data_IF_973339204573
#
_entry.id   IF_973339204573
#
_cell.length_a   1.000
_cell.length_b   1.000
_cell.length_c   1.000
_cell.angle_alpha   90.00
_cell.angle_beta   90.00
_cell.angle_gamma   90.00
#
_symmetry.space_group_name_H-M   'P 1'
#
loop_
_entity.id
_entity.type
_entity.pdbx_description
1 polymer ?
#
# COMPACT_ATOMS: atom_id res chain seq x y z
N UNK A 1 -64.63 5.14 23.80
CA UNK A 1 -64.61 3.84 23.68
C UNK A 1 -62.85 3.89 22.78
N UNK A 2 -62.26 3.73 23.58
CA UNK A 2 -60.67 3.00 23.00
C UNK A 2 -59.70 3.49 22.03
N UNK A 3 -58.65 3.83 23.03
CA UNK A 3 -57.49 4.36 22.49
C UNK A 3 -56.68 3.67 20.87
N UNK A 4 -56.12 4.44 20.12
CA UNK A 4 -55.03 3.69 19.20
C UNK A 4 -53.55 4.30 19.40
N UNK A 5 -52.94 4.05 20.30
CA UNK A 5 -51.51 4.28 20.39
C UNK A 5 -50.86 2.98 19.12
N UNK A 6 -49.94 3.90 18.31
CA UNK A 6 -48.97 2.72 17.52
C UNK A 6 -48.04 4.26 16.97
N UNK A 7 -47.06 4.68 17.19
CA UNK A 7 -45.79 3.96 17.45
C UNK A 7 -45.42 2.72 16.41
N UNK A 8 -44.73 3.75 14.91
CA UNK A 8 -44.13 2.96 13.81
C UNK A 8 -43.02 4.05 13.66
N UNK A 9 -41.84 4.02 14.50
CA UNK A 9 -40.18 3.60 14.59
C UNK A 9 -40.22 4.50 13.16
N UNK A 10 -39.47 5.38 13.43
CA UNK A 10 -37.83 5.59 13.35
C UNK A 10 -37.54 4.66 11.70
N UNK A 11 -38.08 5.75 10.49
CA UNK A 11 -37.24 5.44 9.44
C UNK A 11 -35.95 5.31 9.38
N UNK A 12 -35.66 3.93 9.50
CA UNK A 12 -34.57 3.15 9.88
C UNK A 12 -33.43 3.97 8.64
N UNK A 13 -32.93 4.58 9.87
CA UNK A 13 -31.08 4.59 9.21
C UNK A 13 -30.90 3.38 8.86
N UNK A 14 -31.49 2.61 7.88
CA UNK A 14 -30.66 2.03 6.56
C UNK A 14 -29.07 2.91 6.07
N UNK A 15 -28.62 2.66 6.87
CA UNK A 15 -27.31 2.33 7.32
C UNK A 15 -27.41 1.04 6.33
N UNK A 16 -27.31 1.81 5.10
CA UNK A 16 -25.73 0.64 3.99
C UNK A 16 -24.98 0.61 5.12
N UNK A 17 -24.91 0.07 5.75
CA UNK A 17 -23.77 -0.77 6.61
C UNK A 17 -23.37 -1.74 5.24
N UNK A 18 -22.70 -1.44 3.92
CA UNK A 18 -21.93 -1.51 3.42
C UNK A 18 -21.01 -2.96 4.34
N UNK A 19 -21.46 -4.43 3.93
CA UNK A 19 -20.87 -5.23 4.84
C UNK A 19 -19.61 -5.22 4.17
N UNK A 20 -18.24 -4.82 4.55
CA UNK A 20 -16.99 -4.87 4.17
C UNK A 20 -16.85 -6.19 3.67
N UNK A 21 -15.87 -6.35 2.86
CA UNK A 21 -15.05 -7.48 2.21
C UNK A 21 -14.47 -8.46 2.76
N UNK A 22 -15.17 -9.74 3.23
CA UNK A 22 -13.80 -10.60 3.87
C UNK A 22 -12.69 -10.74 3.26
N UNK A 23 -11.48 -10.60 4.39
CA UNK A 23 -10.17 -10.84 4.31
C UNK A 23 -9.79 -11.21 2.51
N UNK A 24 -10.00 -12.41 1.99
CA UNK A 24 -9.66 -12.83 0.74
C UNK A 24 -10.01 -12.24 -0.19
N UNK A 25 -11.81 -11.39 0.01
CA UNK A 25 -12.43 -10.74 -1.18
C UNK A 25 -11.43 -9.17 -1.31
N UNK A 26 -11.41 -8.69 -0.18
CA UNK A 26 -10.36 -7.61 0.14
C UNK A 26 -9.07 -7.68 -0.16
N UNK A 27 -8.43 -8.78 -0.41
CA UNK A 27 -7.12 -8.79 -0.74
C UNK A 27 -6.88 -9.69 -2.47
N UNK A 28 -7.79 -10.02 -2.97
CA UNK A 28 -8.35 -10.41 -4.43
C UNK A 28 -8.58 -8.80 -5.04
N UNK A 29 -9.66 -7.96 -4.40
CA UNK A 29 -9.61 -6.09 -4.63
C UNK A 29 -9.00 -5.86 -5.55
N UNK A 30 -7.84 -5.08 -4.10
CA UNK A 30 -6.56 -4.53 -4.47
C UNK A 30 -5.63 -5.30 -4.92
N UNK A 31 -5.57 -6.57 -5.46
CA UNK A 31 -4.58 -7.15 -6.26
C UNK A 31 -4.88 -7.09 -7.61
N UNK A 32 -6.46 -6.87 -7.88
CA UNK A 32 -7.44 -6.70 -8.84
C UNK A 32 -6.89 -5.75 -9.61
N UNK A 33 -7.22 -4.29 -8.63
CA UNK A 33 -7.37 -3.08 -8.89
C UNK A 33 -6.13 -2.46 -8.97
N UNK A 34 -4.63 -3.13 -8.46
CA UNK A 34 -3.23 -3.15 -9.45
C UNK A 34 -3.14 -3.90 -10.61
N UNK A 35 -3.66 -4.94 -10.42
CA UNK A 35 -3.39 -5.27 -12.32
C UNK A 35 -3.83 -4.28 -13.68
N UNK A 36 -5.36 -4.31 -13.37
CA UNK A 36 -6.30 -3.82 -14.08
C UNK A 36 -5.47 -2.18 -14.22
N UNK A 37 -4.92 -1.83 -13.57
CA UNK A 37 -4.77 -0.35 -13.65
C UNK A 37 -5.58 1.11 -14.57
N UNK A 38 -6.91 0.89 -13.62
CA UNK A 38 -8.21 1.02 -14.41
C UNK A 38 -8.18 2.59 -13.45
N UNK A 39 -7.91 3.37 -13.91
CA UNK A 39 -8.18 4.92 -12.94
C UNK A 39 -9.04 5.73 -13.98
N UNK A 40 -10.40 5.97 -13.21
CA UNK A 40 -11.25 7.27 -13.33
C UNK A 40 -10.68 8.65 -13.02
N UNK A 41 -10.32 9.17 -14.43
CA UNK A 41 -9.56 10.55 -13.98
C UNK A 41 -10.55 11.66 -13.41
N UNK A 42 -11.46 11.68 -13.72
CA UNK A 42 -12.62 12.30 -12.59
C UNK A 42 -13.41 11.89 -11.31
N UNK A 43 -12.32 11.01 -10.93
CA UNK A 43 -12.84 10.68 -9.55
C UNK A 43 -12.63 11.37 -8.31
N UNK A 44 -13.76 11.96 -8.05
CA UNK A 44 -13.47 12.94 -6.57
C UNK A 44 -13.32 12.01 -5.29
N UNK A 45 -12.07 12.34 -4.52
CA UNK A 45 -11.92 11.61 -3.25
C UNK A 45 -12.22 11.91 -2.47
N UNK A 46 -12.83 10.77 -1.63
CA UNK A 46 -13.50 11.55 -0.19
C UNK A 46 -12.51 11.31 0.76
N UNK A 47 -11.29 11.05 0.63
CA UNK A 47 -10.32 11.27 1.77
C UNK A 47 -9.41 12.54 0.85
N UNK A 48 -8.88 13.93 1.20
CA UNK A 48 -8.49 14.90 0.80
C UNK A 48 -6.66 14.43 0.58
N UNK A 49 -6.19 13.93 1.99
CA UNK A 49 -5.11 13.07 1.61
C UNK A 49 -4.53 11.80 0.74
N UNK A 50 -5.31 11.67 0.22
CA UNK A 50 -5.51 10.68 -0.97
C UNK A 50 -4.97 11.47 -2.04
N UNK A 51 -5.43 11.97 -2.59
CA UNK A 51 -5.66 13.31 -4.14
C UNK A 51 -3.85 13.55 -4.36
N UNK A 52 -3.28 13.19 -3.54
CA UNK A 52 -1.71 13.44 -3.71
C UNK A 52 -1.06 11.99 -4.40
N UNK A 53 -2.08 10.82 -4.23
CA UNK A 53 -1.27 10.02 -4.77
C UNK A 53 -2.10 9.68 -6.35
N UNK A 54 -2.83 10.52 -6.18
CA UNK A 54 -3.58 10.61 -7.96
C UNK A 54 -3.03 11.39 -8.95
N UNK A 55 -1.99 12.14 -8.74
CA UNK A 55 -1.19 13.33 -9.51
C UNK A 55 -0.18 12.80 -9.68
N UNK A 56 0.65 11.83 -8.64
CA UNK A 56 2.19 11.34 -8.64
C UNK A 56 2.58 10.68 -8.90
N UNK A 57 1.91 9.31 -8.57
CA UNK A 57 2.13 7.60 -8.75
C UNK A 57 1.38 7.12 -10.02
N UNK A 58 2.11 5.86 -9.83
CA UNK A 58 1.63 5.49 -11.39
C UNK A 58 0.52 4.91 -11.51
N UNK A 59 -0.33 4.41 -13.01
CA UNK A 59 -1.51 4.48 -12.65
C UNK A 59 -2.42 2.98 -11.96
N UNK A 60 -1.72 2.50 -11.77
CA UNK A 60 -1.60 0.94 -11.00
C UNK A 60 -1.78 1.45 -9.63
N UNK A 61 -0.91 1.95 -8.37
CA UNK A 61 -0.81 2.70 -7.62
C UNK A 61 -2.09 3.70 -7.64
N UNK A 62 -2.27 4.37 -8.50
CA UNK A 62 -3.62 5.57 -8.38
C UNK A 62 -5.29 4.50 -8.53
N UNK A 63 -5.02 3.37 -9.15
CA UNK A 63 -5.98 2.73 -9.70
C UNK A 63 -6.56 1.94 -7.83
N UNK A 64 -5.52 1.58 -7.36
CA UNK A 64 -5.44 0.83 -5.94
C UNK A 64 -5.80 2.30 -4.58
N UNK A 65 -5.65 3.07 -4.87
CA UNK A 65 -6.00 4.33 -4.36
C UNK A 65 -7.67 4.73 -4.57
N UNK A 66 -7.73 4.77 -5.94
CA UNK A 66 -9.38 4.45 -6.00
C UNK A 66 -10.05 3.96 -5.77
N UNK A 67 -10.09 2.58 -5.65
CA UNK A 67 -10.77 1.16 -5.18
C UNK A 67 -10.94 1.35 -3.35
N UNK A 68 -9.81 1.80 -2.56
CA UNK A 68 -9.52 2.14 -1.37
C UNK A 68 -10.70 3.03 -0.93
N UNK A 69 -10.69 4.23 -1.47
CA UNK A 69 -11.95 5.39 -1.18
C UNK A 69 -13.22 4.60 -2.18
N UNK A 70 -13.22 4.34 -2.71
CA UNK A 70 -14.78 3.68 -2.88
C UNK A 70 -14.90 3.25 -1.69
N UNK A 71 -14.40 2.03 -1.19
CA UNK A 71 -14.47 1.14 0.24
C UNK A 71 -14.13 1.93 1.54
N UNK A 72 -14.26 3.19 1.68
CA UNK A 72 -14.41 4.38 2.77
C UNK A 72 -13.37 3.46 3.17
N UNK A 73 -12.19 3.48 2.98
CA UNK A 73 -10.92 3.08 3.66
C UNK A 73 -10.13 4.37 4.10
N UNK A 74 -9.38 4.64 4.83
CA UNK A 74 -8.54 5.72 5.07
C UNK A 74 -7.22 4.94 5.15
N UNK A 75 -5.66 5.29 5.01
CA UNK A 75 -5.20 4.98 4.67
C UNK A 75 -4.12 5.80 5.06
N UNK A 76 -3.02 5.15 6.50
CA UNK A 76 -1.91 5.51 7.27
C UNK A 76 -1.45 7.15 6.18
N UNK A 77 -1.11 7.98 6.31
CA UNK A 77 -0.25 8.94 5.40
C UNK A 77 1.18 8.64 5.60
N UNK A 78 1.73 7.76 6.55
CA UNK A 78 3.25 6.92 6.46
C UNK A 78 3.39 6.04 5.11
N UNK A 79 2.33 5.59 4.47
CA UNK A 79 2.26 5.06 2.98
C UNK A 79 2.50 5.70 2.00
N UNK A 80 2.43 7.09 2.19
CA UNK A 80 2.77 7.82 1.06
C UNK A 80 3.86 8.09 0.07
N UNK A 81 5.12 8.30 1.25
CA UNK A 81 6.42 8.26 1.02
C UNK A 81 7.31 7.05 0.39
N UNK A 82 6.45 5.62 1.36
CA UNK A 82 6.78 4.78 0.58
C UNK A 82 6.58 4.61 -1.05
N UNK A 83 5.23 5.03 -1.85
CA UNK A 83 5.06 5.25 -2.84
C UNK A 83 5.75 5.53 -3.61
N UNK A 84 6.11 7.08 -3.34
CA UNK A 84 6.49 8.02 -3.94
C UNK A 84 8.27 7.38 -4.08
N UNK A 85 8.85 6.89 -3.08
CA UNK A 85 9.97 5.88 -3.32
C UNK A 85 9.64 5.14 -4.29
N UNK A 86 8.91 3.87 -4.24
CA UNK A 86 8.58 3.19 -5.54
C UNK A 86 8.62 3.54 -6.72
N UNK A 87 7.84 4.92 -6.94
CA UNK A 87 8.07 5.20 -8.38
C UNK A 87 9.52 5.74 -8.32
N UNK A 88 9.75 6.52 -7.76
CA UNK A 88 11.46 7.12 -8.06
C UNK A 88 12.25 5.77 -8.90
N UNK A 89 12.29 4.51 -7.97
CA UNK A 89 12.82 3.68 -8.39
C UNK A 89 12.33 2.77 -9.37
N UNK A 90 11.55 3.02 -10.33
CA UNK A 90 10.51 2.60 -11.23
C UNK A 90 10.82 3.50 -12.56
N UNK A 91 10.79 5.10 -12.05
CA UNK A 91 11.35 5.95 -12.88
C UNK A 91 13.02 5.97 -13.23
N UNK A 92 13.77 5.49 -12.58
CA UNK A 92 15.04 5.76 -12.22
C UNK A 92 15.82 5.28 -13.92
N UNK A 93 16.56 6.25 -14.45
CA UNK A 93 16.69 5.81 -15.62
C UNK A 93 18.11 4.99 -15.87
N UNK A 94 18.00 4.29 -16.65
CA UNK A 94 19.64 3.19 -16.33
C UNK A 94 19.36 2.02 -17.41
N UNK A 95 20.35 1.35 -17.85
CA UNK A 95 20.49 -0.26 -18.79
C UNK A 95 21.81 -0.79 -18.22
N UNK A 96 21.48 -1.84 -18.87
CA UNK A 96 22.73 -3.05 -18.35
C UNK A 96 22.00 -3.75 -17.12
N UNK A 97 23.34 -5.22 -17.09
CA UNK A 97 22.85 -6.10 -16.07
C UNK A 97 22.70 -5.73 -14.23
N UNK A 98 23.94 -4.92 -14.10
CA UNK A 98 23.91 -4.52 -12.54
C UNK A 98 23.16 -3.68 -11.95
N UNK A 99 22.86 -2.46 -13.30
CA UNK A 99 21.71 -1.52 -12.82
C UNK A 99 20.10 -2.09 -12.52
N UNK A 100 20.19 -3.27 -13.26
CA UNK A 100 18.63 -3.85 -13.64
C UNK A 100 18.46 -4.95 -12.33
N UNK A 101 19.86 -5.28 -11.62
CA UNK A 101 20.10 -6.03 -10.39
C UNK A 101 19.72 -4.95 -9.19
N UNK A 102 20.09 -3.99 -9.45
CA UNK A 102 20.16 -2.50 -8.40
C UNK A 102 18.50 -2.51 -8.17
N UNK A 103 18.30 -2.24 -9.29
CA UNK A 103 16.76 -1.87 -9.46
C UNK A 103 16.12 -2.97 -8.64
N UNK A 104 15.92 -4.13 -8.84
CA UNK A 104 15.08 -5.52 -8.37
C UNK A 104 15.19 -5.22 -6.85
N UNK A 105 16.57 -5.36 -6.65
CA UNK A 105 16.90 -5.36 -5.11
C UNK A 105 16.51 -4.28 -4.55
N UNK A 106 16.19 -2.73 -4.82
CA UNK A 106 15.68 -1.11 -4.52
C UNK A 106 13.92 -1.69 -4.14
N UNK A 107 13.20 -2.65 -5.52
CA UNK A 107 12.21 -2.64 -5.80
C UNK A 107 11.64 -3.44 -4.59
N UNK A 108 12.39 -5.00 -4.86
CA UNK A 108 12.11 -5.07 -3.24
C UNK A 108 11.91 -5.08 -1.86
N UNK A 109 13.38 -4.48 -1.72
CA UNK A 109 13.61 -3.81 -0.07
C UNK A 109 11.97 -2.33 0.03
N UNK A 110 11.68 -1.90 -1.24
CA UNK A 110 10.46 -1.19 -0.90
C UNK A 110 9.21 -2.20 -0.99
N UNK A 111 9.14 -2.78 -1.56
CA UNK A 111 7.72 -3.89 -1.08
C UNK A 111 7.73 -4.33 0.22
N UNK A 112 8.91 -4.63 0.68
CA UNK A 112 8.87 -4.97 1.95
C UNK A 112 8.80 -4.15 3.12
N UNK A 113 9.11 -2.59 2.89
CA UNK A 113 9.01 -1.29 3.83
C UNK A 113 7.15 -1.47 4.00
N UNK A 114 6.65 -1.37 2.37
CA UNK A 114 5.24 -1.31 2.40
C UNK A 114 4.55 -2.26 2.99
N UNK A 115 4.75 -3.41 3.37
CA UNK A 115 4.28 -4.42 3.57
C UNK A 115 4.18 -4.18 5.43
N UNK A 116 5.19 -3.67 5.56
CA UNK A 116 5.51 -3.50 7.11
C UNK A 116 4.62 -2.19 7.53
N UNK A 117 4.88 -1.55 6.77
CA UNK A 117 3.79 -0.39 6.97
C UNK A 117 2.35 -0.76 7.52
N UNK A 118 2.13 -1.30 6.22
CA UNK A 118 0.66 -2.12 6.87
C UNK A 118 0.96 -2.72 8.04
N UNK A 119 1.27 -3.41 8.61
CA UNK A 119 1.79 -4.33 9.63
C UNK A 119 1.79 -3.87 10.66
N UNK A 120 1.97 -2.36 10.77
CA UNK A 120 2.11 -1.57 12.01
C UNK A 120 1.06 -0.73 11.92
N UNK A 121 0.16 -0.47 10.75
CA UNK A 121 -1.32 0.05 10.94
C UNK A 121 -2.07 -0.83 11.81
N UNK A 122 -1.96 -2.46 11.03
CA UNK A 122 -2.84 -3.64 11.53
C UNK A 122 -2.61 -3.24 12.98
N UNK A 123 -1.38 -3.38 13.71
CA UNK A 123 -1.05 -3.67 15.07
C UNK A 123 -1.77 -2.15 15.88
N UNK A 124 -1.41 -1.23 15.32
CA UNK A 124 -2.04 0.33 16.15
C UNK A 124 -3.79 0.47 15.84
N UNK A 125 -3.97 -0.23 14.85
CA UNK A 125 -5.47 -0.42 15.23
C UNK A 125 -6.02 -1.83 16.11
N UNK A 126 -5.30 -2.71 15.69
CA UNK A 126 -5.69 -3.75 16.85
C UNK A 126 -5.52 -3.32 18.12
N UNK A 127 -4.86 -2.59 18.58
CA UNK A 127 -4.30 -1.88 20.36
C UNK A 127 -5.86 -1.57 20.66
N UNK A 128 -6.41 -0.95 19.97
CA UNK A 128 -8.22 -0.01 20.37
C UNK A 128 -8.14 -1.04 20.55
N UNK A 129 -8.80 -2.54 20.49
CA UNK A 129 -9.14 -3.44 21.21
C UNK A 129 -10.60 -3.07 20.99
N UNK A 130 -11.65 -3.02 21.47
CA UNK A 130 -13.45 -2.55 20.96
C UNK A 130 -13.85 -1.37 20.22
N UNK A 131 -12.64 -0.56 20.22
CA UNK A 131 -12.54 0.70 19.25
C UNK A 131 -11.84 0.46 18.10
N UNK A 132 -11.46 -0.67 17.53
CA UNK A 132 -10.90 -1.03 16.59
C UNK A 132 -11.87 -0.92 15.40
N UNK A 133 -11.45 -0.22 14.29
CA UNK A 133 -11.84 -0.39 12.66
C UNK A 133 -12.29 -1.51 11.91
N UNK A 134 -13.06 -2.77 11.99
CA UNK A 134 -12.58 -3.77 11.69
C UNK A 134 -12.34 -4.10 10.15
N UNK A 135 -12.82 -2.95 9.40
CA UNK A 135 -12.53 -2.87 8.20
C UNK A 135 -11.13 -1.97 7.53
N UNK A 136 -10.89 -0.82 8.68
CA UNK A 136 -9.29 -0.91 8.30
C UNK A 136 -8.28 -2.00 8.61
N UNK A 137 -8.85 -2.88 10.16
CA UNK A 137 -7.94 -4.23 9.95
C UNK A 137 -8.01 -5.16 8.70
N UNK A 138 -8.48 -5.35 8.01
CA UNK A 138 -9.08 -5.96 7.25
C UNK A 138 -8.17 -5.09 6.05
N UNK A 139 -8.39 -4.33 5.52
CA UNK A 139 -7.94 -3.43 4.75
C UNK A 139 -5.88 -3.27 4.83
N UNK A 140 -5.79 -3.21 6.02
CA UNK A 140 -4.27 -3.34 6.80
C UNK A 140 -3.90 -4.90 6.29
N UNK A 141 -4.69 -5.80 6.59
CA UNK A 141 -4.09 -7.10 6.39
C UNK A 141 -4.12 -7.56 5.14
N UNK A 142 -4.98 -6.95 4.19
CA UNK A 142 -4.93 -7.47 2.61
C UNK A 142 -3.46 -6.62 1.65
N UNK A 143 -3.59 -5.33 2.46
CA UNK A 143 -2.33 -4.45 1.83
C UNK A 143 -0.91 -5.57 2.33
N UNK A 144 -0.71 -5.38 3.10
CA UNK A 144 0.45 -6.60 3.95
C UNK A 144 0.80 -7.51 2.95
N UNK A 145 -0.50 -8.67 3.10
CA UNK A 145 -0.74 -10.00 1.93
C UNK A 145 -0.24 -9.49 0.78
N UNK A 146 -0.96 -8.83 0.10
CA UNK A 146 -0.26 -8.17 -1.45
C UNK A 146 0.95 -7.95 -1.31
N UNK A 147 1.27 -6.81 -0.42
CA UNK A 147 2.77 -6.16 -0.85
C UNK A 147 4.21 -7.13 -0.37
N UNK A 148 3.59 -8.44 0.73
CA UNK A 148 4.08 -9.36 0.71
C UNK A 148 3.94 -10.56 -0.49
N UNK A 149 3.23 -10.82 -1.08
CA UNK A 149 3.20 -12.03 -2.29
C UNK A 149 3.98 -11.06 -3.36
N UNK A 150 3.64 -9.26 -3.55
CA UNK A 150 4.26 -8.50 -4.88
C UNK A 150 5.66 -9.10 -4.65
N UNK A 151 5.96 -8.59 -3.18
CA UNK A 151 7.76 -8.94 -3.30
C UNK A 151 8.37 -10.26 -2.76
N UNK A 152 7.37 -11.42 -2.70
CA UNK A 152 7.98 -12.47 -3.09
C UNK A 152 7.95 -13.07 -4.32
N UNK A 153 7.07 -12.76 -5.30
CA UNK A 153 7.30 -12.85 -6.86
C UNK A 153 8.12 -11.78 -7.27
N UNK A 154 8.38 -11.00 -7.04
CA UNK A 154 9.80 -9.91 -7.66
C UNK A 154 10.96 -10.95 -7.09
N UNK A 155 11.31 -11.45 -5.94
CA UNK A 155 12.05 -11.98 -5.57
C UNK A 155 12.27 -13.51 -6.16
N UNK A 156 11.37 -14.04 -6.74
CA UNK A 156 11.65 -15.60 -7.22
C UNK A 156 11.60 -15.70 -8.46
N UNK A 157 11.15 -14.10 -9.33
CA UNK A 157 11.75 -13.71 -10.67
C UNK A 157 13.27 -13.61 -10.62
N UNK A 158 14.42 -13.16 -9.69
CA UNK A 158 15.26 -13.36 -9.75
C UNK A 158 16.35 -14.08 -8.52
N UNK A 159 16.27 -15.51 -8.87
CA UNK A 159 16.85 -16.13 -7.83
C UNK A 159 18.51 -15.85 -7.04
N UNK A 160 18.72 -15.07 -7.56
CA UNK A 160 20.26 -14.40 -7.34
C UNK A 160 20.16 -13.14 -5.96
N UNK A 161 18.77 -12.92 -6.38
CA UNK A 161 18.83 -11.86 -5.11
C UNK A 161 17.99 -12.27 -3.94
N UNK A 162 17.34 -13.70 -4.00
CA UNK A 162 16.92 -14.66 -3.13
C UNK A 162 17.83 -15.33 -2.09
N UNK A 163 19.06 -15.24 -2.37
CA UNK A 163 20.53 -15.99 -1.52
C UNK A 163 21.04 -14.89 -0.74
N UNK A 164 20.41 -13.57 -1.17
CA UNK A 164 21.57 -12.68 -0.46
C UNK A 164 21.40 -11.65 0.41
N UNK A 165 19.86 -12.67 1.24
CA UNK A 165 19.79 -12.52 2.80
C UNK A 165 20.60 -12.76 3.92
N UNK A 166 21.51 -13.76 3.05
CA UNK A 166 22.62 -14.13 3.85
C UNK A 166 24.06 -13.65 3.71
N UNK A 167 24.50 -12.93 2.81
CA UNK A 167 25.47 -11.77 2.74
C UNK A 167 25.11 -10.47 1.62
N UNK A 168 24.71 -9.57 2.79
CA UNK A 168 25.59 -8.39 2.97
C UNK A 168 25.76 -7.43 1.72
N UNK A 169 25.17 -7.93 0.56
CA UNK A 169 25.00 -7.11 -0.89
C UNK A 169 23.70 -5.69 -0.61
N UNK A 170 22.94 -5.59 0.42
CA UNK A 170 22.24 -4.60 0.80
C UNK A 170 23.03 -3.82 1.88
N UNK A 171 24.08 -3.94 2.84
CA UNK A 171 25.06 -3.26 3.65
C UNK A 171 25.90 -3.08 2.45
N UNK A 172 26.48 -3.90 1.45
CA UNK A 172 27.84 -3.17 0.40
C UNK A 172 27.16 -2.22 -0.17
N UNK A 173 25.87 -1.75 -0.78
CA UNK A 173 25.38 -1.03 -1.68
C UNK A 173 25.63 0.24 -0.64
N UNK A 174 24.57 -0.15 0.25
CA UNK A 174 24.75 0.78 1.91
C UNK A 174 25.83 1.42 1.91
N UNK A 175 26.73 0.94 1.82
CA UNK A 175 28.35 1.43 2.01
C UNK A 175 28.94 2.06 0.90
N UNK A 176 28.60 1.40 -0.32
CA UNK A 176 29.65 1.77 -1.75
C UNK A 176 28.42 3.22 -1.83
N UNK A 177 27.51 3.64 -2.04
CA UNK A 177 26.49 4.52 -1.45
C UNK A 177 27.18 5.64 -1.00
N UNK A 178 27.19 5.46 0.35
CA UNK A 178 27.66 6.39 1.35
C UNK A 178 29.18 6.41 0.71
N UNK A 179 30.13 5.64 0.17
CA UNK A 179 31.32 5.94 -0.17
C UNK A 179 31.31 7.36 -1.38
N UNK A 180 30.60 6.50 -2.17
CA UNK A 180 29.82 7.86 -3.10
C UNK A 180 29.91 8.86 -2.96
N UNK A 181 28.66 9.33 -2.45
CA UNK A 181 28.38 10.60 -1.62
C UNK A 181 29.77 11.31 -0.65
N UNK A 182 30.01 10.82 0.21
CA UNK A 182 31.71 10.97 0.78
C UNK A 182 32.55 11.88 -0.70
N UNK A 183 33.07 11.00 -1.42
CA UNK A 183 33.52 11.29 -2.80
C UNK A 183 33.31 12.83 -3.55
N UNK A 184 31.91 12.99 -3.44
CA UNK A 184 31.88 13.54 -4.53
C UNK A 184 31.12 14.69 -3.69
N UNK A 185 31.22 14.90 -1.81
CA UNK A 185 30.78 15.93 -1.32
C UNK A 185 29.72 16.61 -0.96
N UNK A 186 30.11 16.05 0.25
CA UNK A 186 28.41 16.30 0.96
C UNK A 186 27.68 17.90 0.96
N UNK A 187 26.78 18.41 0.39
CA UNK A 187 26.34 19.45 -0.12
C UNK A 187 25.27 19.47 0.90
N UNK A 188 25.84 19.63 2.30
CA UNK A 188 24.68 20.55 3.43
C UNK A 188 23.54 21.64 2.54
#
# INVERSE_FOLDING_TARGET
>A
MRARTENTASKSKDQDQKRYPGLFAATLGVIKAALTSNVDQSYEYQFPQRKILHEKAPPRVQAVNQHLDKEGVDLHPNHVPHFERGTQIEDHPGEGYQHNLEKQAKTIKNEKKIANSFREELQEEAKKGDQADPRKMTYAKAGYLAHTLLGTTKAAMNPYVIHEDGLGIGTVHDYLDFHQEMKNGLKF
#
